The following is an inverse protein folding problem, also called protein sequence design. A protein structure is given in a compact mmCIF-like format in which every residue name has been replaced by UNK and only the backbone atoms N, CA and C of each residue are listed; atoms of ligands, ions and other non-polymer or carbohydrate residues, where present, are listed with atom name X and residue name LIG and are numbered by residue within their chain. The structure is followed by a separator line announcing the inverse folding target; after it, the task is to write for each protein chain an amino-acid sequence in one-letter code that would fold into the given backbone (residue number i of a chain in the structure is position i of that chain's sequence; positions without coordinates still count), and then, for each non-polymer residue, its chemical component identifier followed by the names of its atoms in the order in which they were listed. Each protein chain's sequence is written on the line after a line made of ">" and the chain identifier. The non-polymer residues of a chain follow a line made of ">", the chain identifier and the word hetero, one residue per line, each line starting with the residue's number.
data_IF_164894426333
#
_entry.id   IF_164894426333
#
_cell.length_a   1.000
_cell.length_b   1.000
_cell.length_c   1.000
_cell.angle_alpha   90.00
_cell.angle_beta   90.00
_cell.angle_gamma   90.00
#
_symmetry.space_group_name_H-M   'P 1'
#
loop_
_entity.id
_entity.type
_entity.pdbx_description
1 polymer ?
#
# COMPACT_ATOMS: atom_id res chain seq x y z
N UNK A 1 -8.24 1.51 -29.35
CA UNK A 1 -8.73 0.35 -28.61
C UNK A 1 -8.32 -0.24 -27.66
N UNK A 2 -8.80 0.06 -26.48
CA UNK A 2 -7.51 -0.40 -25.38
C UNK A 2 -7.08 -1.39 -24.99
N UNK A 3 -5.99 -1.52 -25.25
CA UNK A 3 -5.15 -3.05 -24.97
C UNK A 3 -5.61 -4.29 -23.71
N UNK A 4 -6.46 -5.20 -24.01
CA UNK A 4 -6.30 -5.80 -22.91
C UNK A 4 -5.65 -6.18 -22.08
N UNK A 5 -4.50 -6.12 -22.23
CA UNK A 5 -3.13 -6.32 -21.47
C UNK A 5 -2.79 -5.68 -20.33
N UNK A 6 -3.06 -4.29 -20.89
CA UNK A 6 -2.63 -3.16 -20.02
C UNK A 6 -3.86 -2.88 -18.85
N UNK A 7 -4.82 -3.14 -19.59
CA UNK A 7 -6.42 -3.07 -18.70
C UNK A 7 -6.34 -4.69 -17.62
N UNK A 8 -5.61 -5.42 -17.50
CA UNK A 8 -5.70 -6.47 -16.74
C UNK A 8 -4.15 -6.34 -15.92
N UNK A 9 -2.88 -5.52 -16.23
CA UNK A 9 -1.95 -5.50 -15.11
C UNK A 9 -2.15 -4.08 -14.79
N UNK A 10 -3.18 -3.22 -15.09
CA UNK A 10 -3.47 -1.92 -14.40
C UNK A 10 -4.41 -2.11 -13.28
N UNK A 11 -5.46 -3.47 -13.20
CA UNK A 11 -6.16 -3.97 -12.07
C UNK A 11 -5.36 -4.85 -11.29
N UNK A 12 -4.57 -5.39 -11.94
CA UNK A 12 -3.43 -6.79 -10.48
C UNK A 12 -2.57 -4.81 -9.88
N UNK A 13 -2.20 -4.54 -10.13
CA UNK A 13 -1.61 -3.11 -9.72
C UNK A 13 -2.55 -2.72 -8.53
N UNK A 14 -4.07 -2.29 -8.79
CA UNK A 14 -4.64 -1.79 -8.04
C UNK A 14 -4.97 -2.46 -6.73
N UNK A 15 -5.09 -3.92 -6.93
CA UNK A 15 -5.59 -4.90 -6.12
C UNK A 15 -4.07 -5.21 -5.14
N UNK A 16 -2.58 -5.12 -6.01
CA UNK A 16 -1.99 -5.14 -5.03
C UNK A 16 -1.55 -3.68 -4.10
N UNK A 17 -1.71 -2.76 -4.70
CA UNK A 17 -2.28 -1.54 -3.90
C UNK A 17 -2.74 -1.51 -2.56
N UNK A 18 -4.70 -2.02 -3.08
CA UNK A 18 -5.23 -2.18 -2.18
C UNK A 18 -4.59 -3.11 -0.79
N UNK A 19 -3.84 -3.96 -1.15
CA UNK A 19 -3.80 -5.13 -0.46
C UNK A 19 -2.67 -4.48 0.74
N UNK A 20 -1.51 -3.64 0.46
CA UNK A 20 -0.48 -3.00 0.90
C UNK A 20 -0.98 -1.87 2.01
N UNK A 21 -1.81 -1.31 1.33
CA UNK A 21 -2.50 -0.38 1.87
C UNK A 21 -3.37 -0.54 3.37
N UNK A 22 -3.90 -1.67 3.24
CA UNK A 22 -4.39 -2.69 4.03
C UNK A 22 -3.70 -2.81 5.17
N UNK A 23 -2.17 -3.60 5.01
CA UNK A 23 -1.77 -4.61 5.29
C UNK A 23 -1.29 -3.25 6.21
N UNK A 24 -0.55 -2.10 5.79
CA UNK A 24 -0.03 -1.02 6.57
C UNK A 24 -1.47 -0.50 7.80
N UNK A 25 -2.57 -0.15 7.54
CA UNK A 25 -3.42 0.11 8.28
C UNK A 25 -3.64 -0.56 9.64
N UNK A 26 -3.85 -2.36 9.12
CA UNK A 26 -3.56 -3.19 10.21
C UNK A 26 -2.09 -2.99 10.74
N UNK A 27 -1.35 -2.74 10.80
CA UNK A 27 -0.12 -3.10 11.29
C UNK A 27 0.08 -1.52 12.35
N UNK A 28 -0.63 -0.19 11.65
CA UNK A 28 -0.33 0.71 12.33
C UNK A 28 -1.57 0.98 13.57
N UNK A 29 -2.60 0.47 13.11
CA UNK A 29 -3.92 -0.13 13.70
C UNK A 29 -3.41 -0.89 15.04
N UNK A 30 -2.28 -1.39 15.12
CA UNK A 30 -1.64 -2.74 15.88
C UNK A 30 -2.68 -4.00 16.26
N UNK A 31 -3.77 -4.31 15.22
CA UNK A 31 -4.59 -5.18 15.12
C UNK A 31 -4.09 -6.34 14.74
N UNK A 32 -2.73 -6.84 14.22
CA UNK A 32 -1.71 -8.09 14.16
C UNK A 32 -0.86 -8.06 15.79
N UNK A 33 -0.68 -9.32 15.98
CA UNK A 33 0.45 -9.34 16.85
C UNK A 33 1.91 -9.76 16.26
N UNK A 34 2.85 -9.55 16.54
CA UNK A 34 4.38 -9.57 15.91
C UNK A 34 4.76 -10.97 14.82
N UNK A 35 4.08 -11.73 15.27
CA UNK A 35 3.78 -13.09 14.27
C UNK A 35 2.70 -13.19 13.09
N UNK A 36 1.85 -12.43 13.53
CA UNK A 36 0.84 -12.54 12.95
C UNK A 36 1.14 -11.28 11.53
N UNK A 37 1.91 -10.25 11.93
CA UNK A 37 2.67 -9.23 11.09
C UNK A 37 3.50 -9.73 10.39
N UNK A 38 4.26 -10.12 11.00
CA UNK A 38 5.70 -10.93 10.30
C UNK A 38 5.23 -11.93 9.21
N UNK A 39 4.11 -12.73 9.50
CA UNK A 39 3.73 -13.49 8.27
C UNK A 39 2.86 -12.81 7.24
N UNK A 40 2.36 -11.77 7.50
CA UNK A 40 1.42 -11.40 6.08
C UNK A 40 2.53 -11.01 5.06
N UNK A 41 3.17 -9.92 5.85
CA UNK A 41 4.71 -9.30 5.16
C UNK A 41 5.59 -10.51 4.11
N UNK A 42 5.35 -11.78 4.80
CA UNK A 42 6.28 -12.24 4.35
C UNK A 42 5.47 -13.55 2.88
N UNK A 43 4.04 -13.49 3.74
CA UNK A 43 3.34 -13.90 2.14
C UNK A 43 2.88 -12.62 1.27
N UNK A 44 2.70 -11.50 1.62
CA UNK A 44 2.95 -10.67 -0.04
C UNK A 44 4.63 -10.63 -0.66
N UNK A 45 5.25 -10.49 0.13
CA UNK A 45 6.48 -10.72 -0.59
C UNK A 45 6.48 -11.75 -1.26
N UNK A 46 6.31 -13.10 -0.85
CA UNK A 46 6.18 -14.10 -1.57
C UNK A 46 4.95 -14.14 -2.90
N UNK A 47 4.27 -13.36 -3.29
CA UNK A 47 3.37 -13.02 -3.96
C UNK A 47 3.15 -12.53 -5.20
N UNK A 48 4.47 -11.33 -4.95
CA UNK A 48 4.60 -10.27 -6.31
C UNK A 48 6.15 -9.76 -6.17
N UNK A 49 5.56 -9.00 -7.89
CA UNK A 49 6.93 -8.48 -7.63
C UNK A 49 7.74 -7.71 -6.66
N UNK A 50 9.00 -7.50 -6.61
CA UNK A 50 9.81 -6.77 -5.97
C UNK A 50 9.60 -5.00 -5.81
N UNK A 51 9.58 -5.22 -7.14
CA UNK A 51 9.64 -3.47 -7.89
C UNK A 51 7.81 -2.64 -7.23
N UNK A 52 6.65 -3.90 -8.06
CA UNK A 52 5.59 -3.61 -7.52
C UNK A 52 5.26 -3.29 -6.05
N UNK A 53 6.02 -4.15 -5.28
CA UNK A 53 6.09 -4.41 -3.88
C UNK A 53 6.66 -2.99 -3.37
N UNK A 54 7.54 -1.98 -3.95
CA UNK A 54 8.48 -0.93 -3.61
C UNK A 54 7.65 0.50 -3.97
N UNK A 55 7.38 0.25 -5.12
CA UNK A 55 5.99 1.37 -5.55
C UNK A 55 5.05 2.00 -4.81
N UNK A 56 4.01 0.58 -4.63
CA UNK A 56 3.42 0.59 -3.89
C UNK A 56 3.25 0.98 -2.37
N UNK A 57 4.82 0.54 -1.59
CA UNK A 57 5.02 1.42 -0.45
C UNK A 57 5.45 2.41 -0.12
N UNK A 58 6.31 2.99 -1.63
CA UNK A 58 6.22 4.70 -1.89
C UNK A 58 5.07 5.62 -2.10
N UNK A 59 4.12 5.03 -2.47
CA UNK A 59 2.74 5.47 -3.00
C UNK A 59 2.05 6.06 -1.61
N UNK A 60 1.83 4.95 -1.04
CA UNK A 60 1.51 4.87 0.74
C UNK A 60 1.89 5.59 1.75
N UNK A 61 3.59 5.73 1.45
CA UNK A 61 4.27 7.00 2.21
C UNK A 61 4.00 8.09 1.95
N UNK A 62 4.13 8.13 0.19
CA UNK A 62 3.88 9.91 -0.24
C UNK A 62 2.59 10.21 0.48
N UNK A 63 1.34 9.47 0.44
CA UNK A 63 0.20 9.85 0.32
C UNK A 63 -0.01 9.96 1.96
N UNK A 64 0.16 9.15 2.61
CA UNK A 64 0.02 9.41 4.42
C UNK A 64 1.14 10.41 4.76
N UNK A 65 2.36 11.01 4.47
CA UNK A 65 2.94 11.84 4.91
C UNK A 65 1.86 13.18 3.73
N UNK A 66 1.60 13.49 3.13
CA UNK A 66 0.64 14.16 2.28
C UNK A 66 -0.48 14.64 3.05
N UNK A 67 -1.00 13.63 3.26
CA UNK A 67 -2.42 13.97 4.51
C UNK A 67 -2.02 14.65 6.07
N UNK A 68 -0.55 14.58 6.26
CA UNK A 68 -0.23 15.05 7.69
C UNK A 68 0.30 16.65 6.90
N UNK A 69 0.75 16.55 5.93
CA UNK A 69 1.12 18.18 5.69
C UNK A 69 -0.27 18.69 5.55
N UNK A 70 -1.00 18.22 4.55
CA UNK A 70 -2.33 18.89 4.52
C UNK A 70 -3.05 19.78 5.94
N UNK A 71 -3.23 18.60 6.38
CA UNK A 71 -3.88 18.46 7.75
C UNK A 71 -3.82 19.91 8.72
N UNK A 72 -1.86 19.76 8.64
CA UNK A 72 -1.04 20.91 9.56
C UNK A 72 -1.61 21.82 8.92
N UNK A 73 -1.60 22.37 7.71
CA UNK A 73 -1.80 23.46 6.97
C UNK A 73 -3.41 24.37 6.95
N UNK A 74 -3.73 22.97 7.14
CA UNK A 74 -5.22 23.68 7.51
C UNK A 74 -5.41 24.56 8.75
N UNK A 75 -5.02 23.29 10.09
CA UNK A 75 -4.89 23.80 11.25
C UNK A 75 -4.56 25.60 11.43
N UNK A 76 -3.12 25.43 10.79
CA UNK A 76 -2.19 26.50 10.98
C UNK A 76 -2.84 27.98 10.56
N UNK A 77 -4.25 28.13 9.55
CA UNK A 77 -4.69 28.83 9.11
C UNK A 77 -5.99 30.02 9.98
#
# INVERSE_FOLDING_TARGET
>A
MDNPLLSKQAKSNDELYNKISELIDYQLGLVFDAYTSKKQWNDLLASADLNQIAEALANNLHSAGLDVVTARRILNK
#
